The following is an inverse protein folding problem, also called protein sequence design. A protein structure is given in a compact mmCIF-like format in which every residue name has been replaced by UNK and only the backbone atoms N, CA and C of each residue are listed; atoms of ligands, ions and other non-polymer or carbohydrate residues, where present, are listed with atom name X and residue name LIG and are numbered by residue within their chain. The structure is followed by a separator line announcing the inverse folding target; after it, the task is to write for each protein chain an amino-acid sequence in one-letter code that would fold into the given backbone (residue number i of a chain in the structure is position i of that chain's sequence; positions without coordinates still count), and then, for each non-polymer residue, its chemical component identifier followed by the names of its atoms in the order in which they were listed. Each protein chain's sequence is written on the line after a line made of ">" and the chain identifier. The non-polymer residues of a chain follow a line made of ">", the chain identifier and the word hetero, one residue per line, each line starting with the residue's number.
data_IF_740941572654
#
_entry.id   IF_740941572654
#
_cell.length_a   1.000
_cell.length_b   1.000
_cell.length_c   1.000
_cell.angle_alpha   90.00
_cell.angle_beta   90.00
_cell.angle_gamma   90.00
#
_symmetry.space_group_name_H-M   'P 1'
#
loop_
_entity.id
_entity.type
_entity.pdbx_description
1 polymer ?
#
# COMPACT_ATOMS: atom_id res chain seq x y z
N UNK A 1 -5.81 -14.58 -20.25
CA UNK A 1 -5.31 -14.49 -18.91
C UNK A 1 -5.98 -13.25 -18.66
N UNK A 2 -5.43 -12.24 -19.10
CA UNK A 2 -5.38 -10.76 -18.21
C UNK A 2 -7.17 -10.73 -18.10
N UNK A 3 -8.36 -11.68 -18.97
CA UNK A 3 -9.94 -11.14 -18.21
C UNK A 3 -10.03 -11.92 -17.03
N UNK A 4 -9.58 -13.13 -16.70
CA UNK A 4 -9.82 -14.17 -15.61
C UNK A 4 -8.89 -13.01 -14.46
N UNK A 5 -7.84 -12.46 -14.63
CA UNK A 5 -7.16 -11.69 -13.46
C UNK A 5 -8.44 -10.53 -13.04
N UNK A 6 -8.24 -9.87 -14.04
CA UNK A 6 -8.93 -8.54 -13.75
C UNK A 6 -10.56 -8.83 -13.06
N UNK A 7 -11.30 -10.04 -13.41
CA UNK A 7 -12.49 -10.35 -12.42
C UNK A 7 -11.90 -11.06 -11.05
N UNK A 8 -10.92 -11.71 -11.00
CA UNK A 8 -10.74 -12.11 -10.15
C UNK A 8 -9.87 -10.99 -9.15
N UNK A 9 -9.77 -9.70 -9.16
CA UNK A 9 -9.23 -9.15 -8.49
C UNK A 9 -10.31 -7.82 -8.27
N UNK A 10 -11.12 -7.49 -9.37
CA UNK A 10 -12.49 -7.42 -9.00
C UNK A 10 -13.43 -7.55 -7.85
N UNK A 11 -13.69 -8.97 -7.92
CA UNK A 11 -14.26 -9.71 -6.75
C UNK A 11 -13.72 -9.53 -5.32
N UNK A 12 -12.14 -9.90 -5.63
CA UNK A 12 -11.66 -9.32 -4.48
C UNK A 12 -11.27 -8.15 -3.60
N UNK A 13 -11.44 -7.34 -4.92
CA UNK A 13 -12.00 -5.83 -4.10
C UNK A 13 -12.57 -5.32 -3.66
N UNK A 14 -14.26 -6.48 -3.94
CA UNK A 14 -15.12 -6.04 -3.77
C UNK A 14 -15.75 -7.07 -2.03
N UNK A 15 -15.18 -8.17 -2.47
CA UNK A 15 -14.54 -8.46 -0.57
C UNK A 15 -14.15 -8.13 0.16
N UNK A 16 -13.33 -6.85 0.27
CA UNK A 16 -12.57 -6.32 0.78
C UNK A 16 -13.20 -5.16 1.23
N UNK A 17 -14.63 -4.87 0.75
CA UNK A 17 -15.38 -3.97 1.19
C UNK A 17 -16.19 -4.56 2.06
N UNK A 18 -16.99 -5.69 1.96
CA UNK A 18 -17.55 -6.52 3.11
C UNK A 18 -16.78 -7.03 4.23
N UNK A 19 -15.60 -7.59 4.31
CA UNK A 19 -14.98 -7.84 4.93
C UNK A 19 -13.42 -7.36 5.20
N UNK A 20 -13.95 -6.05 5.85
CA UNK A 20 -12.25 -5.12 6.06
C UNK A 20 -11.04 -5.32 7.04
N UNK A 21 -11.92 -5.68 8.29
CA UNK A 21 -10.77 -6.49 8.91
C UNK A 21 -9.74 -8.18 8.50
N UNK A 22 -10.47 -9.03 7.85
CA UNK A 22 -10.30 -10.14 6.94
C UNK A 22 -9.43 -9.91 6.05
N UNK A 23 -9.62 -8.87 5.14
CA UNK A 23 -8.27 -8.17 4.37
C UNK A 23 -7.46 -7.82 4.82
N UNK A 24 -7.03 -7.00 5.82
CA UNK A 24 -6.01 -6.22 6.09
C UNK A 24 -4.89 -7.24 7.29
N UNK A 25 -5.94 -8.65 7.50
CA UNK A 25 -4.75 -9.51 8.20
C UNK A 25 -4.44 -10.64 6.83
N UNK A 26 -5.35 -10.49 5.78
CA UNK A 26 -4.51 -11.34 4.36
C UNK A 26 -3.58 -10.53 4.19
N UNK A 27 -3.35 -9.31 3.93
CA UNK A 27 -2.48 -8.24 3.89
C UNK A 27 -1.09 -8.39 4.26
N UNK A 28 -1.18 -8.62 5.66
CA UNK A 28 -0.41 -8.81 6.96
C UNK A 28 0.50 -9.68 6.68
N UNK A 29 -0.54 -10.82 6.07
CA UNK A 29 0.25 -12.44 5.60
C UNK A 29 1.07 -12.27 4.86
N UNK A 30 0.77 -11.98 3.82
CA UNK A 30 1.27 -11.56 2.23
C UNK A 30 2.38 -10.41 2.62
N UNK A 31 2.36 -9.54 3.19
CA UNK A 31 3.82 -9.03 3.23
C UNK A 31 4.80 -9.67 4.54
N UNK A 32 4.15 -10.69 5.30
CA UNK A 32 5.03 -11.35 6.11
C UNK A 32 5.62 -12.47 4.81
N UNK A 33 5.32 -13.20 4.18
CA UNK A 33 5.70 -13.39 3.20
C UNK A 33 6.65 -13.49 2.34
N UNK A 34 6.53 -12.03 1.88
CA UNK A 34 7.44 -10.81 0.90
C UNK A 34 8.45 -11.05 1.94
N UNK A 35 8.29 -10.18 3.15
CA UNK A 35 9.32 -9.77 3.80
C UNK A 35 10.61 -11.00 4.15
N UNK A 36 10.10 -11.95 4.38
CA UNK A 36 10.88 -13.14 4.75
C UNK A 36 12.10 -13.79 3.41
N UNK A 37 10.58 -13.73 2.47
CA UNK A 37 11.42 -14.39 1.02
C UNK A 37 12.67 -12.91 0.54
N UNK A 38 12.02 -11.76 0.84
CA UNK A 38 13.40 -10.11 0.27
C UNK A 38 14.07 -10.61 1.07
N UNK A 39 14.33 -10.64 2.57
CA UNK A 39 15.27 -10.94 3.51
C UNK A 39 16.11 -12.01 3.44
N UNK A 40 15.67 -13.38 2.86
CA UNK A 40 16.63 -14.22 2.52
C UNK A 40 17.40 -13.89 1.06
N UNK A 41 16.56 -12.90 0.22
CA UNK A 41 17.09 -13.04 -0.82
C UNK A 41 18.35 -11.77 -0.05
N UNK A 42 18.28 -10.88 0.23
CA UNK A 42 19.27 -9.96 0.91
C UNK A 42 20.55 -10.54 1.85
N UNK A 43 20.18 -11.62 2.52
CA UNK A 43 21.50 -12.50 3.10
C UNK A 43 21.80 -13.23 2.05
N UNK A 44 21.42 -13.92 0.98
CA UNK A 44 22.24 -14.37 -0.22
C UNK A 44 23.09 -13.47 -0.71
N UNK A 45 21.98 -12.33 -0.97
CA UNK A 45 22.96 -11.05 -1.68
C UNK A 45 24.45 -11.09 -0.69
N UNK A 46 24.18 -10.49 -0.20
CA UNK A 46 25.79 -10.54 1.16
C UNK A 46 26.79 -11.22 1.22
N UNK A 47 25.85 -12.49 1.20
CA UNK A 47 27.45 -13.99 1.01
C UNK A 47 27.71 -14.09 -0.50
N UNK A 48 27.13 -13.74 -1.79
CA UNK A 48 27.38 -13.75 -2.73
C UNK A 48 28.84 -12.59 -3.26
N UNK A 49 28.26 -11.25 -2.56
CA UNK A 49 28.95 -10.19 -3.19
C UNK A 49 30.57 -9.92 -2.24
N UNK A 50 31.27 -10.05 -3.03
CA UNK A 50 32.59 -9.75 -2.39
C UNK A 50 32.90 -9.18 -1.39
N UNK A 51 32.94 -9.13 -0.31
CA UNK A 51 33.14 -8.70 1.44
C UNK A 51 34.19 -7.19 1.27
N UNK A 52 34.85 -7.46 -0.25
CA UNK A 52 35.88 -6.03 -0.12
C UNK A 52 35.08 -4.82 -0.85
N UNK A 53 33.98 -5.02 -0.61
CA UNK A 53 33.03 -3.73 -1.62
C UNK A 53 32.09 -2.72 -0.76
N UNK A 54 33.10 -2.43 0.42
CA UNK A 54 32.72 -2.00 1.72
C UNK A 54 31.21 -1.70 2.45
N UNK A 55 30.69 -0.73 2.71
CA UNK A 55 29.60 -0.75 3.47
C UNK A 55 28.27 -1.75 3.30
N UNK A 56 27.69 -1.63 1.83
CA UNK A 56 26.49 -1.96 1.24
C UNK A 56 26.25 -3.29 1.66
N UNK A 57 27.28 -4.25 1.34
CA UNK A 57 27.06 -5.95 2.03
C UNK A 57 26.55 -5.93 3.46
N UNK A 58 27.29 -5.01 4.13
CA UNK A 58 26.62 -5.16 6.01
C UNK A 58 25.30 -4.51 6.08
N UNK A 59 24.95 -3.50 5.62
CA UNK A 59 23.79 -3.18 5.50
C UNK A 59 22.43 -4.47 4.90
N UNK A 60 23.37 -4.38 3.97
CA UNK A 60 22.11 -5.84 3.10
C UNK A 60 21.83 -7.12 4.13
N UNK A 61 22.67 -7.40 4.70
CA UNK A 61 22.90 -8.39 6.17
C UNK A 61 21.99 -8.26 6.59
N UNK A 62 21.71 -7.00 7.71
CA UNK A 62 21.37 -6.57 8.76
C UNK A 62 19.82 -6.08 8.24
N UNK A 63 19.46 -5.49 7.23
CA UNK A 63 18.30 -5.86 6.28
C UNK A 63 17.58 -6.94 6.54
N UNK A 64 18.31 -7.97 5.55
CA UNK A 64 18.03 -9.74 5.52
C UNK A 64 17.42 -9.68 6.74
N UNK A 65 18.17 -9.97 7.63
CA UNK A 65 17.88 -10.58 9.70
C UNK A 65 16.50 -9.65 9.96
N UNK A 66 16.81 -8.51 9.76
CA UNK A 66 15.58 -7.81 10.29
C UNK A 66 13.95 -8.12 9.24
N UNK A 67 14.45 -8.26 8.27
CA UNK A 67 13.11 -8.29 7.47
C UNK A 67 12.75 -9.82 7.65
N UNK A 68 13.60 -10.74 7.74
CA UNK A 68 12.83 -12.30 8.60
C UNK A 68 12.35 -12.27 9.45
N UNK A 69 13.21 -11.85 10.35
CA UNK A 69 12.70 -11.58 11.55
C UNK A 69 11.31 -10.67 12.05
N UNK A 70 11.07 -10.16 11.19
CA UNK A 70 9.63 -9.18 10.94
C UNK A 70 8.54 -10.24 10.35
N UNK A 71 9.10 -10.51 8.99
CA UNK A 71 8.24 -11.14 8.59
C UNK A 71 7.72 -12.21 8.84
N UNK A 72 8.62 -12.96 10.00
CA UNK A 72 8.14 -13.98 10.90
C UNK A 72 7.22 -13.96 11.84
N UNK A 73 7.63 -12.64 12.38
CA UNK A 73 6.28 -12.22 13.37
C UNK A 73 5.06 -11.60 12.95
N UNK A 74 5.19 -11.07 11.84
CA UNK A 74 3.59 -10.98 11.27
C UNK A 74 3.04 -12.50 10.79
N UNK A 75 3.76 -13.78 11.01
CA UNK A 75 3.09 -14.57 10.04
C UNK A 75 2.53 -15.29 11.46
N UNK A 76 3.73 -15.39 12.65
CA UNK A 76 2.67 -16.00 13.65
C UNK A 76 1.55 -14.65 14.63
N UNK A 77 1.96 -13.73 14.24
CA UNK A 77 1.04 -12.71 15.34
C UNK A 77 0.86 -11.88 14.13
N UNK A 78 0.22 -12.10 12.97
CA UNK A 78 -0.95 -10.87 12.01
C UNK A 78 -1.98 -9.94 13.34
N UNK A 79 -2.29 -10.08 13.85
CA UNK A 79 -3.08 -9.46 14.71
C UNK A 79 -2.09 -7.84 15.43
N UNK A 80 -0.84 -8.33 15.75
CA UNK A 80 -0.09 -7.55 15.91
C UNK A 80 0.54 -6.83 14.21
N UNK A 81 0.55 -6.97 13.75
CA UNK A 81 0.73 -6.32 11.89
C UNK A 81 -0.19 -5.21 12.19
N UNK A 82 -1.74 -6.02 12.22
CA UNK A 82 -2.73 -5.16 12.09
C UNK A 82 -2.15 -3.63 13.02
N UNK A 83 -2.06 -4.01 14.19
CA UNK A 83 -2.45 -3.00 15.21
C UNK A 83 -1.16 -1.53 14.41
N UNK A 84 0.36 -2.56 14.18
CA UNK A 84 0.86 -1.55 13.89
C UNK A 84 0.71 -0.90 12.58
N UNK A 85 0.21 -1.63 11.48
CA UNK A 85 -0.66 -1.09 10.56
C UNK A 85 -1.64 0.24 10.70
N UNK A 86 -2.17 -0.16 11.77
CA UNK A 86 -3.36 1.25 11.66
C UNK A 86 -3.03 2.23 12.38
N UNK A 87 -1.61 1.94 13.58
CA UNK A 87 -0.70 3.63 13.96
C UNK A 87 0.24 4.31 12.60
N UNK A 88 0.68 3.39 12.17
CA UNK A 88 1.68 3.76 10.95
C UNK A 88 0.78 4.88 10.31
N UNK A 89 0.12 4.20 9.56
CA UNK A 89 -0.81 4.66 8.32
C UNK A 89 -1.66 6.11 8.47
N UNK A 90 -2.35 6.08 9.79
CA UNK A 90 -2.98 7.50 10.20
C UNK A 90 -1.52 9.03 10.32
N UNK A 91 -0.28 8.66 10.75
CA UNK A 91 0.98 9.21 10.63
C UNK A 91 0.95 9.70 9.06
N UNK A 92 1.30 8.50 8.50
CA UNK A 92 1.64 8.57 7.11
C UNK A 92 0.77 9.90 6.23
N UNK A 93 -0.78 9.40 6.40
CA UNK A 93 -1.88 9.97 6.12
C UNK A 93 -1.65 11.40 6.61
N UNK A 94 -1.72 12.09 7.78
CA UNK A 94 -1.46 13.10 8.32
C UNK A 94 -0.02 13.99 8.09
N UNK A 95 0.83 13.41 8.20
CA UNK A 95 1.93 13.81 6.82
C UNK A 95 2.14 13.88 5.90
N UNK A 96 1.21 13.70 4.80
CA UNK A 96 0.87 13.84 3.82
C UNK A 96 0.26 14.78 3.50
N UNK A 97 -1.56 15.13 4.11
CA UNK A 97 -2.26 15.99 4.16
C UNK A 97 -1.45 17.13 4.84
N UNK A 98 -0.82 17.35 5.56
CA UNK A 98 0.40 18.50 5.93
C UNK A 98 1.44 18.91 4.36
N UNK A 99 2.04 17.76 3.96
CA UNK A 99 2.95 18.35 3.01
C UNK A 99 2.12 19.06 1.83
N UNK A 100 0.79 18.24 1.77
CA UNK A 100 -0.04 19.17 0.90
C UNK A 100 -0.45 20.63 1.12
N UNK A 101 -0.74 20.65 2.35
CA UNK A 101 -0.92 22.38 2.84
C UNK A 101 -0.18 23.23 2.55
N UNK A 102 1.26 22.58 2.78
CA UNK A 102 2.73 23.50 2.76
C UNK A 102 2.70 23.82 1.41
N UNK A 103 2.45 23.07 0.24
CA UNK A 103 2.39 23.22 -0.95
C UNK A 103 1.43 24.37 -1.55
N UNK A 104 0.51 24.65 -0.88
CA UNK A 104 -0.76 25.58 -1.36
C UNK A 104 -0.91 26.74 -2.16
N UNK A 105 0.50 27.27 -2.10
CA UNK A 105 0.40 28.36 -2.55
C UNK A 105 0.85 28.27 -3.98
N UNK A 106 2.21 27.05 -4.50
CA UNK A 106 2.12 26.81 -5.80
C UNK A 106 0.93 26.00 -6.43
N UNK A 107 0.20 25.39 -5.67
CA UNK A 107 -1.03 24.92 -6.34
C UNK A 107 -2.06 26.09 -7.05
N UNK A 108 -2.19 26.86 -6.32
CA UNK A 108 -2.81 28.52 -6.29
C UNK A 108 -2.63 29.03 -7.90
N UNK A 109 -1.40 29.16 -7.87
CA UNK A 109 -0.13 29.58 -8.88
C UNK A 109 -0.52 29.16 -9.89
N UNK A 110 -0.57 27.26 -10.30
CA UNK A 110 -0.81 26.80 -11.52
C UNK A 110 -2.02 26.40 -11.90
N UNK A 111 -2.53 25.94 -10.92
CA UNK A 111 -4.58 25.11 -11.21
C UNK A 111 -5.05 26.27 -10.53
N UNK A 112 -5.62 26.99 -10.08
CA UNK A 112 -6.40 28.48 -9.64
C UNK A 112 -7.11 28.30 -8.64
N UNK A 113 -8.02 29.45 -8.17
CA UNK A 113 -8.29 29.57 -7.27
C UNK A 113 -9.46 28.86 -6.53
N UNK A 114 -9.89 27.62 -7.63
CA UNK A 114 -10.86 26.82 -7.41
C UNK A 114 -10.06 25.30 -6.53
N UNK A 115 -9.29 25.04 -7.15
CA UNK A 115 -8.18 23.98 -6.79
C UNK A 115 -7.54 24.34 -5.40
N UNK A 116 -7.17 25.66 -5.75
CA UNK A 116 -6.65 26.18 -4.25
C UNK A 116 -7.56 25.62 -3.00
N UNK A 117 -8.80 26.33 -2.75
CA UNK A 117 -9.93 26.10 -2.02
C UNK A 117 -10.31 24.73 -1.65
N UNK A 118 -10.61 23.87 -2.83
CA UNK A 118 -10.96 22.44 -3.10
C UNK A 118 -9.91 21.78 -2.47
N UNK A 119 -8.21 21.73 -2.69
CA UNK A 119 -7.32 20.92 -1.74
C UNK A 119 -7.17 21.11 -0.43
N UNK A 120 -7.24 22.64 -0.06
CA UNK A 120 -7.73 23.17 1.27
C UNK A 120 -8.51 22.68 2.38
N UNK A 121 -9.81 22.72 1.86
CA UNK A 121 -10.69 21.95 2.72
C UNK A 121 -10.74 20.23 2.96
N UNK A 122 -10.20 20.00 1.46
CA UNK A 122 -10.01 18.21 1.65
C UNK A 122 -8.73 17.51 2.34
N UNK A 123 -7.85 18.79 2.48
CA UNK A 123 -6.81 18.10 3.74
C UNK A 123 -6.71 18.67 5.07
N UNK A 124 -7.64 19.98 5.07
CA UNK A 124 -8.33 19.94 6.59
C UNK A 124 -8.90 18.83 6.90
N UNK A 125 -10.07 18.44 6.08
CA UNK A 125 -10.55 17.15 6.51
C UNK A 125 -9.76 16.14 6.79
N UNK A 126 -8.95 15.99 5.92
CA UNK A 126 -8.30 14.66 6.31
C UNK A 126 -7.21 14.94 7.16
N UNK A 127 -7.21 15.67 7.68
CA UNK A 127 -5.81 16.32 9.18
C UNK A 127 -6.93 15.86 10.26
N UNK A 128 -8.12 16.29 10.11
CA UNK A 128 -9.20 15.33 11.34
C UNK A 128 -9.33 14.35 11.58
N UNK A 129 -9.51 13.97 10.05
CA UNK A 129 -9.48 12.26 10.38
C UNK A 129 -8.55 11.52 10.39
N UNK A 130 -7.28 12.10 10.08
CA UNK A 130 -6.38 10.83 10.22
C UNK A 130 -5.63 11.40 12.08
N UNK A 131 -6.37 12.17 12.52
CA UNK A 131 -6.18 12.56 13.70
C UNK A 131 -7.26 11.50 14.71
N UNK A 132 -8.67 11.41 14.23
CA UNK A 132 -9.52 10.51 14.75
C UNK A 132 -9.30 9.13 14.52
N UNK A 133 -8.38 8.88 13.36
CA UNK A 133 -7.64 7.36 13.45
C UNK A 133 -6.94 7.24 14.38
N UNK A 134 -5.88 7.74 14.92
CA UNK A 134 -4.84 7.19 16.17
C UNK A 134 -5.66 7.13 17.61
N UNK A 135 -6.62 7.95 17.09
CA UNK A 135 -7.43 7.58 18.94
C UNK A 135 -8.46 6.12 18.43
N UNK A 136 -8.90 5.96 17.26
CA UNK A 136 -9.84 4.81 16.99
C UNK A 136 -9.13 3.71 15.67
N UNK A 137 -8.05 2.91 16.10
CA UNK A 137 -7.48 1.93 15.79
C UNK A 137 -8.40 1.16 14.34
N UNK A 138 -9.87 0.81 14.75
CA UNK A 138 -10.52 -0.45 14.07
C UNK A 138 -11.13 0.74 13.02
N UNK A 139 -11.14 2.57 12.82
CA UNK A 139 -11.21 3.11 11.85
C UNK A 139 -10.10 3.15 10.74
N UNK A 140 -9.00 3.09 11.27
CA UNK A 140 -7.37 2.90 10.55
C UNK A 140 -7.93 1.75 9.60
N UNK A 141 -7.74 0.90 10.40
CA UNK A 141 -7.62 -0.50 9.84
C UNK A 141 -9.00 -0.74 8.79
N UNK A 142 -10.20 -0.11 8.59
CA UNK A 142 -11.16 0.11 7.79
C UNK A 142 -11.13 0.95 6.65
N UNK A 143 -10.55 1.91 6.90
CA UNK A 143 -9.58 3.04 5.73
C UNK A 143 -8.70 2.15 5.17
N UNK A 144 -8.06 2.11 5.22
CA UNK A 144 -6.69 0.80 5.02
C UNK A 144 -7.08 0.02 4.18
N UNK A 145 -8.31 -0.87 4.36
CA UNK A 145 -9.08 -1.53 3.70
C UNK A 145 -10.07 -1.10 2.41
N UNK A 146 -10.32 -0.53 2.72
CA UNK A 146 -11.30 0.31 2.05
C UNK A 146 -10.18 0.97 0.82
N UNK A 147 -9.40 1.82 0.80
CA UNK A 147 -8.38 2.14 -0.02
C UNK A 147 -8.00 0.80 -0.53
N UNK A 148 -7.73 -0.30 -0.43
CA UNK A 148 -7.07 -1.56 -1.11
C UNK A 148 -7.78 -2.02 -1.89
N UNK A 149 -9.07 -1.94 -1.40
CA UNK A 149 -10.33 -2.38 -2.17
C UNK A 149 -10.83 -1.82 -3.37
N UNK A 150 -10.71 -0.40 -3.21
CA UNK A 150 -10.97 0.55 -4.41
C UNK A 150 -9.94 0.42 -5.46
N UNK A 151 -8.69 0.17 -5.22
CA UNK A 151 -7.64 -0.15 -5.54
C UNK A 151 -7.47 -1.30 -6.93
N UNK A 152 -8.37 -2.31 -6.12
CA UNK A 152 -8.03 -3.52 -6.57
C UNK A 152 -8.86 -3.34 -7.72
N UNK A 153 -10.89 -2.84 -7.09
CA UNK A 153 -11.53 -3.00 -8.01
C UNK A 153 -11.17 -2.14 -9.33
N UNK A 154 -10.70 -1.17 -9.37
CA UNK A 154 -10.20 0.18 -10.26
C UNK A 154 -9.36 -1.27 -11.27
N UNK A 155 -7.95 -1.53 -10.65
CA UNK A 155 -7.23 -2.34 -11.43
C UNK A 155 -7.75 -3.70 -11.74
N UNK A 156 -8.72 -4.27 -11.38
CA UNK A 156 -9.45 -4.72 -12.13
C UNK A 156 -10.30 -4.93 -12.96
N UNK A 157 -11.04 -3.50 -13.21
CA UNK A 157 -11.59 -2.70 -14.32
C UNK A 157 -10.25 -2.91 -15.15
N UNK A 158 -9.64 -2.33 -15.44
CA UNK A 158 -8.46 -1.74 -16.30
C UNK A 158 -7.91 -3.19 -16.65
N UNK A 159 -7.60 -4.11 -16.17
CA UNK A 159 -7.11 -5.51 -16.53
C UNK A 159 -8.34 -6.07 -17.59
N UNK A 160 -9.52 -5.58 -17.22
CA UNK A 160 -10.79 -6.24 -18.12
C UNK A 160 -10.86 -5.29 -19.96
N UNK A 161 -10.57 -3.96 -19.04
CA UNK A 161 -10.50 -3.28 -20.26
C UNK A 161 -9.36 -3.65 -21.62
N UNK A 162 -8.52 -3.98 -20.97
CA UNK A 162 -7.46 -4.03 -21.75
C UNK A 162 -7.68 -5.67 -22.49
N UNK A 163 -8.21 -6.51 -21.78
CA UNK A 163 -8.16 -7.86 -21.93
C UNK A 163 -9.43 -7.67 -23.90
N UNK A 164 -10.28 -6.91 -23.51
CA UNK A 164 -11.30 -6.34 -24.14
C UNK A 164 -10.42 -5.58 -25.28
N UNK A 165 -9.73 -5.17 -25.36
CA UNK A 165 -8.71 -3.74 -26.41
C UNK A 165 -8.31 -4.90 -27.26
N UNK A 166 -7.14 -5.82 -26.72
CA UNK A 166 -6.80 -6.78 -27.43
C UNK A 166 -7.35 -7.63 -28.02
N UNK A 167 -8.75 -8.29 -28.05
CA UNK A 167 -9.11 -9.10 -28.32
C UNK A 167 -9.62 -8.07 -29.85
N UNK A 168 -9.59 -6.91 -29.80
CA UNK A 168 -10.51 -5.91 -30.76
C UNK A 168 -9.22 -6.10 -32.22
N UNK A 169 -8.21 -6.01 -31.30
CA UNK A 169 -6.91 -6.12 -32.90
C UNK A 169 -6.59 -7.55 -33.15
N UNK A 170 -7.14 -8.59 -32.68
CA UNK A 170 -6.86 -9.96 -33.32
C UNK A 170 -7.54 -10.31 -33.91
N UNK A 171 -8.81 -9.16 -35.33
CA UNK A 171 -9.53 -9.44 -35.85
C UNK A 171 -9.04 -9.04 -37.27
N UNK A 172 -7.72 -7.85 -37.19
CA UNK A 172 -7.57 -7.37 -38.23
C UNK A 172 -6.29 -8.09 -39.39
N UNK A 173 -6.34 -9.58 -39.07
CA UNK A 173 -5.09 -10.47 -39.99
C UNK A 173 -6.31 -11.01 -40.34
#
# INVERSE_FOLDING_TARGET
>A
MELIIGIALAALGIFTFVYPDNAVTTLVIIYGIIAIITGIADVVLYVRVDKHLGFGPTVSLISGILSVMAGAMLLVYPNAGKWVLSLLFPIWFIAHCLSRLSHLNTIKYIAGNFVYWFTMIVNIIGLVLGVVMIFSPNISIAAVAYIVGAYLVLFGIDCIIIAFSRIGEGKQY
#
